data_IF_293762688349
#
_entry.id   IF_293762688349
#
_cell.length_a   1.000
_cell.length_b   1.000
_cell.length_c   1.000
_cell.angle_alpha   90.00
_cell.angle_beta   90.00
_cell.angle_gamma   90.00
#
_symmetry.space_group_name_H-M   'P 1'
#
loop_
_entity.id
_entity.type
_entity.pdbx_description
1 polymer ?
#
# COMPACT_ATOMS: atom_id res chain seq x y z
N UNK A 1 -3.48 19.34 8.82
CA UNK A 1 -3.02 17.81 9.81
C UNK A 1 -3.18 17.02 8.86
N UNK A 2 -2.59 15.96 8.29
CA UNK A 2 -2.84 14.63 7.72
C UNK A 2 -3.57 13.95 8.55
N UNK A 3 -5.08 13.76 8.41
CA UNK A 3 -6.06 12.21 9.06
C UNK A 3 -5.54 10.96 8.14
N UNK A 4 -5.49 10.99 7.16
CA UNK A 4 -5.67 9.35 6.45
C UNK A 4 -4.47 9.53 5.08
N UNK A 5 -3.72 8.70 5.24
CA UNK A 5 -2.85 8.35 3.82
C UNK A 5 -2.98 7.05 3.51
N UNK A 6 -3.41 7.08 1.79
CA UNK A 6 -3.09 6.23 1.03
C UNK A 6 -1.79 5.70 0.71
N UNK A 7 -1.86 4.19 0.84
CA UNK A 7 -0.38 3.97 0.43
C UNK A 7 -0.37 3.10 -0.71
N UNK A 8 0.41 3.36 -1.75
CA UNK A 8 0.44 1.94 -2.82
C UNK A 8 1.24 0.72 -2.41
N UNK A 9 0.97 -0.55 -2.66
CA UNK A 9 1.70 -1.66 -2.49
C UNK A 9 1.85 -2.61 -4.55
N UNK A 10 2.53 -1.67 -4.82
CA UNK A 10 2.74 -1.61 -6.25
C UNK A 10 4.01 -3.27 -6.31
N UNK A 11 4.36 -3.83 -5.19
CA UNK A 11 5.09 -5.13 -5.17
C UNK A 11 6.58 -4.82 -5.60
N UNK A 12 6.94 -3.84 -6.11
CA UNK A 12 8.14 -3.22 -6.65
C UNK A 12 8.98 -3.09 -5.17
N UNK A 13 10.69 -3.03 -5.69
CA UNK A 13 11.44 -2.91 -4.56
C UNK A 13 11.41 -2.01 -3.91
N UNK A 14 10.76 -1.12 -4.57
CA UNK A 14 10.72 0.56 -3.24
C UNK A 14 9.69 0.44 -2.41
N UNK A 15 8.10 -0.64 -2.81
CA UNK A 15 7.36 -0.80 -1.53
C UNK A 15 7.61 -0.96 -0.14
N UNK A 16 8.77 -1.40 0.29
CA UNK A 16 8.55 -1.48 1.42
C UNK A 16 9.45 -0.07 2.48
N UNK A 17 10.52 0.26 1.10
CA UNK A 17 10.14 1.94 1.65
C UNK A 17 8.93 2.80 1.68
N UNK A 18 8.27 3.18 0.76
CA UNK A 18 7.19 3.26 0.84
C UNK A 18 6.04 3.35 1.77
N UNK A 19 6.25 2.20 2.70
CA UNK A 19 5.56 1.28 3.80
C UNK A 19 6.40 2.38 4.83
N UNK A 20 7.62 2.13 4.78
CA UNK A 20 8.16 2.56 6.40
C UNK A 20 7.86 3.91 6.35
N UNK A 21 7.96 4.84 5.19
CA UNK A 21 7.55 6.39 5.33
C UNK A 21 5.95 6.32 5.82
N UNK A 22 4.99 6.01 5.20
CA UNK A 22 3.64 6.36 5.06
C UNK A 22 3.52 5.55 6.88
N UNK A 23 4.22 5.15 7.45
CA UNK A 23 3.72 4.25 8.68
C UNK A 23 4.57 5.34 9.44
N UNK A 24 5.54 5.82 9.31
CA UNK A 24 6.41 7.39 10.26
C UNK A 24 5.69 8.62 10.40
N UNK A 25 4.93 8.64 9.02
CA UNK A 25 4.09 9.69 9.17
C UNK A 25 2.87 10.03 8.99
N UNK A 26 2.28 8.47 9.91
CA UNK A 26 0.95 7.81 10.83
C UNK A 26 1.25 8.31 11.85
N UNK A 27 2.47 7.12 12.39
CA UNK A 27 2.63 7.79 13.71
C UNK A 27 2.73 9.43 14.28
N UNK A 28 3.46 10.18 13.61
CA UNK A 28 3.63 11.38 13.99
C UNK A 28 2.33 12.20 13.47
N UNK A 29 1.50 11.83 12.90
CA UNK A 29 -0.15 12.78 12.83
C UNK A 29 -1.11 12.07 13.02
N UNK A 30 -1.22 10.51 13.93
CA UNK A 30 -1.93 9.92 14.46
C UNK A 30 -3.09 9.94 13.02
N UNK A 31 -2.47 9.28 12.38
CA UNK A 31 -3.27 8.94 10.50
C UNK A 31 -3.29 7.48 10.50
N UNK A 32 -4.75 7.17 9.91
CA UNK A 32 -5.10 6.19 9.66
C UNK A 32 -4.46 6.27 8.44
N UNK A 33 -4.00 4.42 8.01
CA UNK A 33 -3.62 4.10 6.62
C UNK A 33 -4.00 2.87 5.79
N UNK A 34 -4.64 3.37 4.86
CA UNK A 34 -5.05 2.71 3.62
C UNK A 34 -4.00 2.18 2.91
N UNK A 35 -3.77 0.67 2.58
CA UNK A 35 -3.10 0.05 1.45
C UNK A 35 -3.40 -0.18 0.59
N UNK A 36 -3.25 0.17 -0.72
CA UNK A 36 -3.89 -0.36 -2.21
C UNK A 36 -2.94 -1.17 -2.82
N UNK A 37 -3.32 -1.88 -3.48
CA UNK A 37 -2.57 -2.48 -4.76
C UNK A 37 -3.78 -2.73 -5.68
N UNK A 38 -3.30 -2.27 -6.93
CA UNK A 38 -3.36 -2.56 -8.52
C UNK A 38 -3.39 -3.42 -8.95
N UNK A 39 -4.73 -4.81 -8.94
CA UNK A 39 -4.19 -5.93 -10.14
C UNK A 39 -4.59 -5.90 -11.55
N UNK A 40 -3.59 -5.82 -12.22
CA UNK A 40 -4.11 -6.07 -14.37
C UNK A 40 -4.73 -7.86 -14.16
N UNK A 41 -6.19 -7.76 -14.31
CA UNK A 41 -6.89 -8.57 -14.69
C UNK A 41 -6.36 -9.37 -15.50
N UNK A 42 -5.49 -8.86 -16.72
CA UNK A 42 -5.05 -9.57 -18.24
C UNK A 42 -3.81 -10.03 -17.75
N UNK A 43 -2.63 -9.97 -16.50
CA UNK A 43 -1.86 -10.55 -16.35
C UNK A 43 -2.29 -11.31 -15.08
N UNK A 44 -3.37 -11.66 -15.16
CA UNK A 44 -3.72 -12.52 -13.58
C UNK A 44 -3.53 -13.79 -14.19
N UNK A 45 -2.68 -14.73 -14.00
CA UNK A 45 -2.80 -15.76 -14.62
C UNK A 45 -2.45 -17.21 -13.87
N UNK A 46 -2.33 -16.81 -12.51
CA UNK A 46 -2.49 -18.01 -11.38
C UNK A 46 -3.80 -17.80 -9.99
N UNK A 47 -4.77 -17.42 -10.68
CA UNK A 47 -6.32 -17.90 -9.73
C UNK A 47 -6.33 -19.39 -9.49
N UNK A 48 -6.05 -19.31 -7.99
CA UNK A 48 -6.18 -20.44 -7.53
C UNK A 48 -8.18 -20.84 -7.10
N UNK A 49 -8.41 -22.14 -7.12
CA UNK A 49 -10.12 -22.36 -6.10
C UNK A 49 -9.91 -21.21 -5.01
N UNK A 50 -11.04 -20.08 -4.62
CA UNK A 50 -11.24 -19.91 -3.90
C UNK A 50 -11.71 -20.74 -2.66
#
# INVERSE_FOLDING_TARGET
MIKRILVGLGGTPYTPVAIQRAVGLAKRFKAEITGVTVVDLKHLSKVGPV
#
